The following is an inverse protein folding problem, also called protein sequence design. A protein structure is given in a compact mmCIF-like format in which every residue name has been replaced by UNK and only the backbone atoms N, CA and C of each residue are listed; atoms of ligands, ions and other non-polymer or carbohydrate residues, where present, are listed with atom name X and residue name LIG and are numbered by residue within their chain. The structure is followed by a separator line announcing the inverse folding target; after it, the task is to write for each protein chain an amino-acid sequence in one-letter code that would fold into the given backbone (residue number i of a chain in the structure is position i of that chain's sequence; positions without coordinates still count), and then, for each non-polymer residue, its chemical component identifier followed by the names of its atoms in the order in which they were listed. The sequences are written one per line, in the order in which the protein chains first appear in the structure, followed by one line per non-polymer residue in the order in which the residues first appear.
data_IF_641973658873
#
_entry.id   IF_641973658873
#
_cell.length_a   1.000
_cell.length_b   1.000
_cell.length_c   1.000
_cell.angle_alpha   90.00
_cell.angle_beta   90.00
_cell.angle_gamma   90.00
#
_symmetry.space_group_name_H-M   'P 1'
#
loop_
_entity.id
_entity.type
_entity.pdbx_description
1 polymer ?
#
# COMPACT_ATOMS: atom_id res chain seq x y z
N UNK A 1 -22.69 -3.24 -6.86
CA UNK A 1 -22.73 -4.26 -7.60
C UNK A 1 -22.50 -5.72 -6.28
N UNK A 2 -21.80 -5.23 -5.08
CA UNK A 2 -21.64 -6.27 -4.40
C UNK A 2 -22.95 -6.68 -3.02
N UNK A 3 -23.78 -5.44 -3.10
CA UNK A 3 -24.66 -5.94 -1.91
C UNK A 3 -25.89 -6.11 -2.95
N UNK A 4 -25.36 -7.33 -4.21
CA UNK A 4 -26.42 -7.80 -4.34
C UNK A 4 -26.25 -9.27 -3.62
N UNK A 5 -25.08 -9.90 -3.69
CA UNK A 5 -25.30 -11.04 -3.33
C UNK A 5 -25.40 -11.30 -1.66
N UNK A 6 -25.78 -10.20 -0.77
CA UNK A 6 -26.00 -10.45 0.21
C UNK A 6 -26.82 -10.10 0.66
N UNK A 7 -27.88 -9.14 -0.16
CA UNK A 7 -29.24 -8.62 -0.20
C UNK A 7 -30.57 -9.97 -0.60
N UNK A 8 -29.96 -10.79 -1.36
CA UNK A 8 -30.95 -11.93 -1.57
C UNK A 8 -30.88 -12.83 -1.12
N UNK A 9 -30.00 -13.14 0.53
CA UNK A 9 -29.61 -14.09 1.37
C UNK A 9 -30.60 -13.42 2.59
N UNK A 10 -31.83 -13.66 3.63
CA UNK A 10 -32.30 -13.14 4.53
C UNK A 10 -31.84 -13.12 5.05
N UNK A 11 -31.26 -11.74 6.27
CA UNK A 11 -30.57 -11.84 7.46
C UNK A 11 -30.57 -12.64 8.62
N UNK A 12 -32.13 -13.63 8.25
CA UNK A 12 -32.07 -14.86 8.93
C UNK A 12 -32.36 -15.90 8.82
N UNK A 13 -31.50 -16.12 7.37
CA UNK A 13 -31.41 -17.66 7.11
C UNK A 13 -30.39 -18.43 7.87
N UNK A 14 -30.15 -19.64 8.35
CA UNK A 14 -29.27 -20.20 8.55
C UNK A 14 -28.52 -20.64 8.06
N UNK A 15 -27.52 -21.23 8.56
CA UNK A 15 -26.12 -21.46 7.62
C UNK A 15 -26.53 -22.68 7.48
N UNK A 16 -26.67 -23.79 8.37
CA UNK A 16 -27.44 -24.83 8.07
C UNK A 16 -28.22 -25.43 6.18
N UNK A 17 -28.98 -24.30 6.20
CA UNK A 17 -30.03 -24.46 4.89
C UNK A 17 -29.40 -23.60 3.48
N UNK A 18 -28.06 -23.02 3.90
CA UNK A 18 -26.97 -22.21 2.50
C UNK A 18 -26.95 -23.66 1.59
N UNK A 19 -27.32 -23.38 0.21
CA UNK A 19 -27.19 -24.14 -0.46
C UNK A 19 -25.74 -24.67 -1.27
N UNK A 20 -25.09 -25.27 -1.81
CA UNK A 20 -24.01 -25.39 -2.36
C UNK A 20 -24.02 -24.33 -3.45
N UNK A 21 -24.21 -24.12 -3.79
CA UNK A 21 -24.24 -22.67 -5.04
C UNK A 21 -24.00 -21.91 -4.16
N UNK A 22 -25.02 -21.40 -3.42
CA UNK A 22 -24.25 -19.99 -2.31
C UNK A 22 -23.18 -20.15 -1.92
N UNK A 23 -22.80 -21.43 -1.15
CA UNK A 23 -21.58 -21.59 -0.09
C UNK A 23 -20.51 -21.22 -1.92
N UNK A 24 -20.48 -21.82 -2.61
CA UNK A 24 -19.73 -21.20 -3.93
C UNK A 24 -19.66 -19.94 -4.23
N UNK A 25 -20.61 -18.99 -4.44
CA UNK A 25 -20.89 -18.38 -5.00
C UNK A 25 -20.23 -17.22 -3.60
N UNK A 26 -20.79 -17.04 -2.19
CA UNK A 26 -19.90 -16.97 -1.14
C UNK A 26 -18.28 -16.99 -1.45
N UNK A 27 -17.64 -18.18 -1.57
CA UNK A 27 -16.51 -18.07 -1.92
C UNK A 27 -15.44 -17.50 -2.94
N UNK A 28 -16.26 -17.58 -3.90
CA UNK A 28 -15.96 -16.99 -4.92
C UNK A 28 -15.88 -15.26 -4.80
N UNK A 29 -16.94 -14.35 -4.17
CA UNK A 29 -17.03 -13.06 -3.49
C UNK A 29 -15.98 -12.82 -2.68
N UNK A 30 -15.35 -13.90 -1.85
CA UNK A 30 -14.34 -13.56 -0.71
C UNK A 30 -12.85 -13.29 -1.65
N UNK A 31 -12.63 -14.27 -2.86
CA UNK A 31 -11.56 -14.87 -3.01
C UNK A 31 -11.36 -13.61 -4.44
N UNK A 32 -12.33 -13.09 -4.77
CA UNK A 32 -12.55 -12.38 -6.51
C UNK A 32 -13.67 -11.41 -5.97
N UNK A 33 -13.49 -10.63 -5.48
CA UNK A 33 -14.35 -9.44 -4.98
C UNK A 33 -14.19 -8.20 -5.98
N UNK A 34 -15.13 -8.42 -7.08
CA UNK A 34 -15.61 -7.17 -8.11
C UNK A 34 -15.22 -6.02 -7.23
N UNK A 35 -14.51 -4.98 -7.34
CA UNK A 35 -14.91 -3.87 -7.78
C UNK A 35 -14.62 -2.75 -8.46
N UNK A 36 -15.13 -1.81 -8.70
CA UNK A 36 -15.18 -0.63 -10.17
C UNK A 36 -14.59 0.62 -9.80
N UNK A 37 -13.46 0.97 -10.27
CA UNK A 37 -12.92 2.06 -10.11
C UNK A 37 -13.38 2.89 -11.37
N UNK A 38 -13.79 3.90 -11.01
CA UNK A 38 -13.92 4.88 -12.25
C UNK A 38 -12.53 5.49 -12.52
N UNK A 39 -11.71 5.62 -11.38
CA UNK A 39 -10.53 6.60 -11.72
C UNK A 39 -10.22 7.18 -9.96
N UNK A 40 -8.46 7.88 -10.19
CA UNK A 40 -8.04 7.61 -8.98
C UNK A 40 -8.66 9.24 -8.53
N UNK A 41 -8.27 9.47 -6.89
CA UNK A 41 -8.88 10.27 -6.46
C UNK A 41 -8.39 11.59 -6.75
N UNK A 42 -8.70 12.76 -6.67
CA UNK A 42 -7.86 14.17 -6.39
C UNK A 42 -6.61 14.40 -5.52
N UNK A 43 -5.76 14.64 -6.47
CA UNK A 43 -4.29 14.80 -5.94
C UNK A 43 -3.64 15.36 -4.53
N UNK A 44 -4.73 16.06 -4.36
CA UNK A 44 -4.88 16.61 -2.80
C UNK A 44 -5.48 15.74 -1.83
N UNK A 45 -5.80 14.91 -2.22
CA UNK A 45 -5.82 13.23 -1.28
C UNK A 45 -4.79 12.37 -0.96
N UNK A 46 -3.90 12.90 -1.62
CA UNK A 46 -2.75 11.84 -2.04
C UNK A 46 -1.90 11.24 -0.74
N UNK A 47 -2.01 10.72 -0.01
CA UNK A 47 -1.09 10.03 1.09
C UNK A 47 -0.12 9.72 1.14
N UNK A 48 0.80 9.61 0.41
CA UNK A 48 2.60 9.19 -0.19
C UNK A 48 2.34 9.63 -1.65
N UNK A 49 3.51 10.15 -2.28
CA UNK A 49 4.11 10.32 -3.72
C UNK A 49 4.82 9.59 -3.69
N UNK A 50 4.62 8.87 -5.40
CA UNK A 50 5.36 8.05 -5.88
C UNK A 50 6.24 8.66 -6.61
N UNK A 51 8.10 8.07 -7.03
CA UNK A 51 8.80 8.64 -7.28
C UNK A 51 9.58 9.49 -6.37
N UNK A 52 11.11 10.07 -6.91
CA UNK A 52 11.91 10.88 -5.84
C UNK A 52 12.93 10.14 -6.96
N UNK A 53 14.73 10.46 -5.80
CA UNK A 53 15.90 9.72 -6.16
C UNK A 53 15.81 8.27 -6.21
N UNK A 54 15.98 7.96 -7.60
CA UNK A 54 16.19 6.31 -7.50
C UNK A 54 17.52 5.78 -6.41
N UNK A 55 17.00 4.59 -5.27
CA UNK A 55 17.36 3.76 -5.02
C UNK A 55 18.52 3.36 -5.20
N UNK A 56 18.89 2.86 -6.82
CA UNK A 56 19.99 2.35 -7.04
C UNK A 56 21.10 3.55 -6.88
N UNK A 57 20.75 4.70 -7.10
CA UNK A 57 22.01 5.96 -6.84
C UNK A 57 22.49 6.05 -5.26
N UNK A 58 21.45 5.74 -4.72
CA UNK A 58 21.71 5.95 -2.81
C UNK A 58 22.37 5.03 -2.57
N UNK A 59 23.49 4.52 -1.50
CA UNK A 59 24.65 3.65 -0.77
C UNK A 59 23.67 3.30 0.02
N UNK A 60 23.01 2.20 0.37
CA UNK A 60 21.85 1.59 1.24
C UNK A 60 22.54 1.38 3.22
N UNK A 61 23.66 1.74 2.87
CA UNK A 61 24.30 1.69 4.12
C UNK A 61 25.00 2.78 4.91
N UNK A 62 25.46 3.92 4.12
CA UNK A 62 25.07 5.19 4.64
C UNK A 62 24.13 6.10 4.16
N UNK A 63 23.70 6.29 3.04
CA UNK A 63 22.44 7.20 2.40
C UNK A 63 22.99 8.12 1.53
N UNK A 64 24.33 7.82 1.19
CA UNK A 64 24.74 8.50 0.62
C UNK A 64 24.79 8.41 -1.45
N UNK A 65 25.02 9.89 -1.42
CA UNK A 65 24.43 9.76 -3.28
C UNK A 65 26.00 8.75 -3.64
N UNK A 66 25.30 7.59 -4.55
CA UNK A 66 26.86 7.28 -5.19
C UNK A 66 27.45 7.87 -6.47
N UNK A 67 26.61 9.38 -6.75
CA UNK A 67 26.99 10.21 -7.88
C UNK A 67 27.48 11.26 -7.53
N UNK A 68 27.42 11.98 -5.94
CA UNK A 68 27.91 13.16 -5.56
C UNK A 68 28.38 12.61 -4.29
N UNK A 69 29.78 12.69 -4.01
CA UNK A 69 29.88 12.82 -2.59
C UNK A 69 29.63 13.72 -1.61
N UNK A 70 29.60 13.16 -0.62
CA UNK A 70 28.82 14.36 0.66
C UNK A 70 27.41 14.80 0.42
N UNK A 71 26.68 14.51 -0.75
CA UNK A 71 25.24 14.21 -0.39
C UNK A 71 24.51 13.30 -0.06
N UNK A 72 23.76 13.25 0.82
CA UNK A 72 22.88 12.19 1.68
C UNK A 72 21.50 12.40 1.31
N UNK A 73 20.71 11.47 1.31
CA UNK A 73 19.33 11.49 1.30
C UNK A 73 18.51 10.64 2.47
N UNK A 74 17.44 10.94 2.55
CA UNK A 74 16.25 10.55 3.84
C UNK A 74 14.98 11.00 3.46
N UNK A 75 14.20 9.54 3.96
CA UNK A 75 12.63 9.68 3.67
C UNK A 75 12.06 10.17 2.35
N UNK A 76 11.16 10.86 2.82
CA UNK A 76 10.33 10.46 1.06
C UNK A 76 10.64 10.83 -0.24
N UNK A 77 12.12 11.91 -0.45
CA UNK A 77 12.67 12.24 -0.75
C UNK A 77 13.19 11.08 -2.02
N UNK A 78 13.06 9.97 -1.77
CA UNK A 78 13.90 8.95 -2.30
C UNK A 78 12.85 8.01 -2.99
N UNK A 79 12.81 7.93 -3.82
CA UNK A 79 11.90 6.56 -5.28
C UNK A 79 11.80 5.65 -3.76
N UNK A 80 10.77 5.54 -3.26
CA UNK A 80 10.22 4.99 -1.38
C UNK A 80 9.22 5.07 -1.25
N UNK A 81 7.81 4.03 -2.20
CA UNK A 81 6.46 4.18 -1.26
C UNK A 81 6.70 3.38 -0.86
N UNK A 82 5.53 2.80 0.42
CA UNK A 82 5.17 1.56 1.16
C UNK A 82 3.70 2.02 1.51
N UNK A 83 2.91 0.81 1.73
CA UNK A 83 2.04 0.90 2.15
C UNK A 83 1.18 2.24 3.72
N UNK A 84 0.12 2.61 3.48
CA UNK A 84 -0.38 3.26 4.63
C UNK A 84 0.07 2.73 5.71
N UNK A 85 0.11 3.08 6.90
CA UNK A 85 0.57 1.97 8.55
C UNK A 85 1.18 2.24 9.28
N UNK A 86 2.27 3.53 9.16
CA UNK A 86 3.39 4.22 9.97
C UNK A 86 4.47 3.78 8.85
N UNK A 87 4.93 2.55 7.75
CA UNK A 87 6.25 2.35 7.11
C UNK A 87 6.41 3.24 6.81
N UNK A 88 6.10 4.34 5.90
CA UNK A 88 6.69 5.40 5.65
C UNK A 88 7.62 6.52 6.50
N UNK A 89 6.92 6.76 7.22
CA UNK A 89 7.68 7.46 8.90
C UNK A 89 8.84 6.45 9.07
N UNK A 90 8.43 5.25 9.83
CA UNK A 90 9.63 4.25 9.84
C UNK A 90 10.62 4.02 8.94
N UNK A 91 10.55 4.34 7.78
CA UNK A 91 11.22 4.34 6.47
C UNK A 91 12.08 6.02 6.97
N UNK A 92 11.39 6.82 6.92
CA UNK A 92 11.76 7.85 6.70
C UNK A 92 12.78 8.52 8.22
N UNK A 93 12.21 8.10 9.13
CA UNK A 93 13.36 8.03 10.25
C UNK A 93 14.63 7.04 10.22
N UNK A 94 14.66 6.21 9.47
CA UNK A 94 15.58 5.31 9.68
C UNK A 94 16.52 5.47 8.97
N UNK A 95 16.30 6.10 7.62
CA UNK A 95 17.00 6.31 6.55
C UNK A 95 18.00 7.84 7.01
N UNK A 96 17.05 8.45 8.03
CA UNK A 96 18.18 9.93 8.67
C UNK A 96 18.47 9.38 9.80
N UNK A 97 18.44 8.94 10.35
CA UNK A 97 19.05 7.75 11.74
C UNK A 97 20.92 7.56 10.73
N UNK A 98 20.42 6.40 9.61
CA UNK A 98 22.00 5.53 9.16
C UNK A 98 22.96 7.45 8.57
N UNK A 99 21.84 7.92 7.40
CA UNK A 99 22.76 9.43 7.22
C UNK A 99 23.25 10.07 8.11
N UNK A 100 22.62 10.39 9.33
CA UNK A 100 23.21 11.26 10.19
C UNK A 100 24.59 11.28 10.73
N UNK A 101 24.33 9.52 10.89
CA UNK A 101 25.73 8.66 11.46
C UNK A 101 26.93 8.22 10.85
N UNK A 102 26.28 8.86 9.05
CA UNK A 102 27.42 8.32 8.20
C UNK A 102 28.05 9.47 7.27
N UNK A 103 27.69 10.95 8.28
CA UNK A 103 28.39 12.34 8.03
C UNK A 103 29.66 12.55 8.74
#
# INVERSE_FOLDING_TARGET
GSEMCIRDSSAEEKVNSITRQQRHDLLRLFKEFPVSISGPRPIDEAIVTSGGVLTKEINPRTMESKLVSGLYFAGEVMDIDAYTGGFNLQIAWSTAYVAANSI
#
